data_IF_151838741841
#
_entry.id   IF_151838741841
#
_cell.length_a   1.000
_cell.length_b   1.000
_cell.length_c   1.000
_cell.angle_alpha   90.00
_cell.angle_beta   90.00
_cell.angle_gamma   90.00
#
_symmetry.space_group_name_H-M   'P 1'
#
loop_
_entity.id
_entity.type
_entity.pdbx_description
1 polymer ?
#
# COMPACT_ATOMS: atom_id res chain seq x y z
N UNK A 1 14.48 -9.48 -8.65
CA UNK A 1 14.77 -8.77 -7.42
C UNK A 1 13.77 -8.00 -7.85
N UNK A 2 12.98 -7.36 -6.19
CA UNK A 2 11.50 -6.70 -5.65
C UNK A 2 12.45 -5.27 -6.56
N UNK A 3 11.83 -4.53 -7.30
CA UNK A 3 11.90 -2.93 -7.84
C UNK A 3 11.73 -1.96 -6.36
N UNK A 4 12.83 -1.70 -6.07
CA UNK A 4 12.48 0.00 -4.76
C UNK A 4 11.42 0.19 -4.86
N UNK A 5 10.73 -0.19 -3.91
CA UNK A 5 9.19 0.53 -3.67
C UNK A 5 9.00 1.94 -3.51
N UNK A 6 10.72 2.26 -2.65
CA UNK A 6 10.63 3.89 -2.69
C UNK A 6 10.09 4.72 -3.60
N UNK A 7 10.54 4.63 -4.77
CA UNK A 7 9.81 5.28 -6.34
C UNK A 7 8.55 5.28 -6.42
N UNK A 8 8.04 4.72 -5.70
CA UNK A 8 6.82 5.00 -5.65
C UNK A 8 5.58 5.65 -4.86
N UNK A 9 6.66 5.97 -3.62
CA UNK A 9 5.78 6.46 -2.45
C UNK A 9 5.42 7.72 -2.75
N UNK A 10 3.79 8.32 -2.76
CA UNK A 10 3.54 9.50 -2.88
C UNK A 10 3.68 10.49 -2.29
N UNK A 11 4.69 11.47 -2.59
CA UNK A 11 5.02 12.89 -1.60
C UNK A 11 3.83 13.55 -1.34
N UNK A 12 2.99 13.54 -1.74
CA UNK A 12 1.49 14.04 -1.28
C UNK A 12 0.92 13.41 -0.30
N UNK A 13 1.32 11.88 0.34
CA UNK A 13 0.71 11.35 1.61
C UNK A 13 2.00 11.77 2.71
N UNK A 14 3.28 12.18 2.10
CA UNK A 14 3.87 13.39 3.31
C UNK A 14 3.38 14.34 3.29
N UNK A 15 2.64 15.03 3.01
CA UNK A 15 1.72 16.22 3.42
C UNK A 15 0.09 15.94 4.22
N UNK A 16 -0.36 14.43 4.28
CA UNK A 16 -1.51 13.96 4.49
C UNK A 16 -1.59 14.02 6.32
N UNK A 17 -2.70 15.05 6.26
CA UNK A 17 -3.32 14.86 7.54
C UNK A 17 -3.67 14.33 8.14
N UNK A 18 -4.89 13.21 7.59
CA UNK A 18 -5.57 12.32 8.19
C UNK A 18 -4.72 11.10 7.97
N UNK A 19 -4.57 10.59 9.50
CA UNK A 19 -4.02 9.16 9.31
C UNK A 19 -5.17 7.74 9.19
N UNK A 20 -6.27 8.08 9.04
CA UNK A 20 -7.32 6.92 7.96
C UNK A 20 -7.43 7.80 6.60
N UNK A 21 -7.81 7.14 5.83
CA UNK A 21 -7.99 7.40 4.31
C UNK A 21 -8.71 6.42 3.64
N UNK A 22 -10.06 6.34 3.39
CA UNK A 22 -11.16 5.53 3.14
C UNK A 22 -11.53 4.91 4.54
N UNK A 23 -12.28 3.87 4.14
CA UNK A 23 -12.45 3.09 5.65
C UNK A 23 -12.42 1.48 5.16
N UNK A 24 -10.57 1.46 5.77
CA UNK A 24 -9.96 0.18 6.20
C UNK A 24 -10.54 -1.21 6.43
N UNK A 25 -11.80 -0.64 7.01
CA UNK A 25 -12.27 -1.70 8.22
C UNK A 25 -14.18 -1.89 8.20
N UNK A 26 -14.66 -0.81 6.83
CA UNK A 26 -15.99 -1.01 6.30
C UNK A 26 -16.73 -2.05 6.03
N UNK A 27 -16.03 -2.95 4.97
CA UNK A 27 -16.69 -3.99 4.03
C UNK A 27 -16.37 -5.06 4.28
N UNK A 28 -15.30 -5.22 5.22
CA UNK A 28 -13.93 -6.42 5.47
C UNK A 28 -13.21 -6.83 4.54
N UNK A 29 -13.49 -5.84 3.77
CA UNK A 29 -12.33 -6.11 2.65
C UNK A 29 -10.76 -5.96 3.21
N UNK A 30 -10.70 -5.15 4.51
CA UNK A 30 -9.81 -4.87 5.19
C UNK A 30 -8.58 -4.01 4.65
N UNK A 31 -7.34 -3.20 4.93
CA UNK A 31 -6.77 -2.23 5.03
C UNK A 31 -5.29 -2.50 4.95
N UNK A 32 -4.53 -1.34 4.27
CA UNK A 32 -3.08 -1.20 4.43
C UNK A 32 -2.58 -0.34 5.76
N UNK A 33 -1.63 -0.64 6.17
CA UNK A 33 -0.57 -0.31 7.21
C UNK A 33 0.45 0.06 6.81
N UNK A 34 0.99 1.56 6.54
CA UNK A 34 2.02 2.19 5.89
C UNK A 34 2.82 3.18 7.03
N UNK A 35 4.01 2.63 7.44
CA UNK A 35 4.62 3.00 8.55
C UNK A 35 5.83 3.83 7.33
N UNK A 36 6.15 5.43 7.84
CA UNK A 36 7.20 5.78 7.27
C UNK A 36 7.83 6.60 8.10
N UNK A 37 9.24 6.27 8.23
CA UNK A 37 10.64 7.03 9.12
C UNK A 37 11.41 7.46 8.19
N UNK A 38 11.64 8.89 8.63
CA UNK A 38 12.71 9.50 8.10
C UNK A 38 12.99 10.61 8.91
N UNK A 39 13.98 11.14 9.12
CA UNK A 39 14.91 11.74 10.12
C UNK A 39 14.23 12.14 11.86
N UNK A 40 14.16 10.46 12.13
CA UNK A 40 13.46 10.25 13.52
C UNK A 40 12.40 10.42 13.53
N UNK A 41 11.61 10.57 13.01
CA UNK A 41 10.33 10.72 12.89
C UNK A 41 9.09 9.64 11.82
N UNK A 42 8.39 9.33 13.24
CA UNK A 42 7.13 8.29 12.22
C UNK A 42 5.84 8.60 11.51
N UNK A 43 5.59 8.39 10.40
CA UNK A 43 4.39 8.54 10.27
C UNK A 43 3.44 7.27 10.09
N UNK A 44 2.09 7.37 10.26
CA UNK A 44 1.70 6.31 10.02
C UNK A 44 0.47 6.10 9.83
N UNK A 45 0.01 5.61 8.30
CA UNK A 45 -1.65 6.08 7.59
C UNK A 45 -1.78 4.51 7.73
N UNK A 46 -3.31 3.94 7.83
CA UNK A 46 -4.02 2.91 7.61
C UNK A 46 -5.35 3.62 6.41
N UNK A 47 -4.93 2.65 5.31
CA UNK A 47 -5.58 3.06 3.98
C UNK A 47 -6.70 2.06 3.55
N UNK A 48 -7.86 2.48 3.06
CA UNK A 48 -8.29 1.60 2.23
C UNK A 48 -8.04 0.68 1.17
N UNK A 49 -8.56 -0.32 0.65
CA UNK A 49 -7.75 -0.95 -0.80
C UNK A 49 -8.97 -0.20 -1.78
N UNK A 50 -10.32 0.05 -1.76
CA UNK A 50 -11.04 -0.07 -2.54
C UNK A 50 -10.97 1.38 -3.21
N UNK A 51 -9.88 1.56 -4.57
CA UNK A 51 -9.73 2.99 -5.26
C UNK A 51 -11.07 3.88 -5.30
N UNK A 52 -12.16 3.43 -5.18
CA UNK A 52 -13.50 4.51 -5.34
C UNK A 52 -13.21 4.98 -4.34
N UNK A 53 -12.69 4.87 -2.74
CA UNK A 53 -12.45 5.38 -1.70
C UNK A 53 -11.16 6.05 -1.58
N UNK A 54 -10.45 6.13 -2.12
CA UNK A 54 -8.95 6.78 -2.17
C UNK A 54 -8.92 8.29 -3.51
N UNK A 55 -8.00 9.11 -2.89
CA UNK A 55 -7.77 9.86 -3.57
C UNK A 55 -7.13 9.32 -4.81
N UNK A 56 -6.82 10.00 -5.99
CA UNK A 56 -6.13 9.58 -7.06
C UNK A 56 -4.72 8.90 -7.12
N UNK A 57 -4.23 10.32 -5.94
CA UNK A 57 -2.83 10.13 -5.85
C UNK A 57 -2.21 8.55 -5.50
N UNK A 58 -2.81 7.86 -4.66
CA UNK A 58 -2.37 6.67 -4.22
C UNK A 58 -3.29 5.43 -5.10
N UNK A 59 -3.59 5.15 -5.99
CA UNK A 59 -4.22 4.46 -6.93
C UNK A 59 -2.98 3.99 -7.37
N UNK A 60 -1.80 4.39 -8.15
CA UNK A 60 -0.49 3.70 -8.13
C UNK A 60 0.02 3.25 -7.15
N UNK A 61 0.23 3.28 -6.10
CA UNK A 61 0.35 2.57 -4.97
C UNK A 61 0.32 1.43 -4.78
N UNK A 62 -1.08 1.77 -4.67
CA UNK A 62 -2.45 0.07 -4.63
C UNK A 62 -1.89 -0.46 -6.12
N UNK A 63 -1.61 -0.26 -7.07
CA UNK A 63 -1.47 -0.79 -8.71
C UNK A 63 -0.15 -2.01 -8.51
N UNK A 64 0.64 -0.85 -7.59
CA UNK A 64 2.10 -1.54 -7.43
C UNK A 64 2.01 -3.26 -6.65
N UNK A 65 1.36 -2.54 -5.32
CA UNK A 65 1.21 -3.59 -4.28
C UNK A 65 0.51 -4.81 -5.10
N UNK A 66 -0.90 -4.66 -5.41
CA UNK A 66 -1.52 -5.72 -6.14
C UNK A 66 -0.59 -6.57 -7.36
N UNK A 67 0.41 -5.62 -7.78
CA UNK A 67 1.27 -6.42 -8.43
C UNK A 67 2.12 -7.20 -8.06
N UNK A 68 2.75 -6.75 -6.74
CA UNK A 68 3.85 -7.26 -5.94
C UNK A 68 3.13 -8.39 -5.16
N UNK A 69 1.99 -8.53 -5.18
CA UNK A 69 1.48 -9.31 -4.10
C UNK A 69 0.90 -10.57 -5.14
N UNK A 70 1.02 -10.30 -6.22
CA UNK A 70 0.23 -11.35 -7.27
C UNK A 70 1.67 -12.25 -8.08
N UNK A 71 2.74 -11.15 -7.78
CA UNK A 71 4.01 -11.92 -8.45
C UNK A 71 4.43 -13.01 -7.15
N UNK A 72 4.11 -12.67 -5.79
CA UNK A 72 4.80 -13.07 -4.42
C UNK A 72 3.80 -14.85 -4.39
N UNK A 73 2.54 -14.22 -4.61
CA UNK A 73 1.58 -15.73 -5.05
C UNK A 73 2.20 -16.36 -6.14
N UNK A 74 2.49 -15.72 -7.02
CA UNK A 74 2.70 -16.82 -8.46
C UNK A 74 4.55 -17.32 -8.33
N UNK A 75 4.78 -17.18 -7.47
CA UNK A 75 6.19 -17.52 -6.62
C UNK A 75 6.18 -18.92 -5.71
N UNK A 76 5.12 -18.21 -4.42
CA UNK A 76 5.09 -19.52 -3.80
C UNK A 76 4.15 -20.92 -4.34
N UNK A 77 3.21 -20.33 -5.82
CA UNK A 77 2.49 -21.30 -6.61
C UNK A 77 3.55 -22.46 -6.97
N UNK A 78 4.53 -21.70 -7.47
CA UNK A 78 5.79 -22.47 -8.21
C UNK A 78 6.76 -22.91 -7.65
N UNK A 79 6.80 -22.50 -6.24
CA UNK A 79 7.89 -23.70 -5.21
C UNK A 79 6.83 -24.86 -4.28
N UNK A 80 5.89 -24.42 -4.33
CA UNK A 80 4.56 -25.89 -3.99
C UNK A 80 4.70 -26.99 -4.95
N UNK A 81 4.72 -26.72 -6.34
CA UNK A 81 4.70 -27.46 -7.70
C UNK A 81 6.18 -28.23 -7.96
N UNK A 82 7.44 -28.13 -6.98
CA UNK A 82 8.41 -28.25 -7.32
C UNK A 82 8.84 -29.62 -6.10
#
# INVERSE_FOLDING_TARGET
>A
QVKDVTGFFPDELLNQNEEVIGCPDCMNEGGLLIQYSANGSLKSWRIDQMKNNLPEYLHGLMEMENEKISLINILKTVSNLR
#
